data_IF_471086075125
#
_entry.id   IF_471086075125
#
_cell.length_a   1.000
_cell.length_b   1.000
_cell.length_c   1.000
_cell.angle_alpha   90.00
_cell.angle_beta   90.00
_cell.angle_gamma   90.00
#
_symmetry.space_group_name_H-M   'P 1'
#
loop_
_entity.id
_entity.type
_entity.pdbx_description
1 polymer ?
#
# COMPACT_ATOMS: atom_id res chain seq x y z
N UNK A 1 -61.13 2.41 29.66
CA UNK A 1 -60.93 3.39 30.38
C UNK A 1 -59.10 3.47 29.95
N UNK A 2 -59.10 4.49 29.01
CA UNK A 2 -57.66 5.36 28.94
C UNK A 2 -56.23 4.49 29.28
N UNK A 3 -55.38 4.68 28.41
CA UNK A 3 -54.54 5.23 27.92
C UNK A 3 -53.12 5.32 27.87
N UNK A 4 -52.23 5.34 26.94
CA UNK A 4 -51.38 6.14 27.51
C UNK A 4 -50.15 5.53 26.30
N UNK A 5 -50.04 6.53 25.06
CA UNK A 5 -49.24 5.96 24.14
C UNK A 5 -47.85 6.99 24.87
N UNK A 6 -46.41 6.34 25.01
CA UNK A 6 -45.37 7.40 25.01
C UNK A 6 -44.48 6.76 23.69
N UNK A 7 -44.18 7.51 22.83
CA UNK A 7 -43.40 7.74 21.70
C UNK A 7 -42.63 8.77 22.41
N UNK A 8 -41.30 7.85 21.76
CA UNK A 8 -39.56 7.80 22.24
C UNK A 8 -39.20 8.41 20.92
N UNK A 9 -39.25 10.16 20.78
CA UNK A 9 -38.30 10.61 19.77
C UNK A 9 -36.84 10.49 19.90
N UNK A 10 -36.24 9.87 19.04
CA UNK A 10 -34.88 9.88 18.49
C UNK A 10 -34.27 11.55 18.26
N UNK A 11 -33.73 12.30 18.99
CA UNK A 11 -33.31 13.03 18.45
C UNK A 11 -31.53 13.14 17.96
N UNK A 12 -31.27 13.04 16.69
CA UNK A 12 -30.37 12.69 16.32
C UNK A 12 -29.80 14.70 16.64
N UNK A 13 -29.13 14.56 17.67
CA UNK A 13 -28.43 15.99 17.84
C UNK A 13 -27.29 16.33 17.03
N UNK A 14 -27.50 16.76 15.75
CA UNK A 14 -26.69 17.26 14.83
C UNK A 14 -25.82 18.48 15.37
N UNK A 15 -24.64 18.32 16.33
CA UNK A 15 -24.16 19.98 16.58
C UNK A 15 -23.37 20.50 15.26
N UNK A 16 -23.64 21.11 14.64
CA UNK A 16 -23.24 21.71 13.86
C UNK A 16 -22.29 22.70 14.53
N UNK A 17 -21.15 22.97 15.50
CA UNK A 17 -20.09 23.97 15.53
C UNK A 17 -19.37 24.55 14.43
N UNK A 18 -19.72 25.54 14.00
CA UNK A 18 -18.86 25.94 13.23
C UNK A 18 -18.25 27.14 14.11
N UNK A 19 -16.81 26.88 14.25
CA UNK A 19 -15.92 27.61 15.05
C UNK A 19 -14.80 27.06 15.15
N UNK A 20 -14.08 27.06 13.86
CA UNK A 20 -12.29 26.47 13.67
C UNK A 20 -11.40 27.25 12.71
N UNK A 21 -11.84 28.70 13.06
CA UNK A 21 -10.96 29.84 12.49
C UNK A 21 -9.47 28.77 11.96
N UNK A 22 -8.81 29.40 11.28
CA UNK A 22 -7.89 29.32 10.06
C UNK A 22 -6.21 29.03 10.72
N UNK A 23 -6.04 27.91 10.27
CA UNK A 23 -4.84 27.96 10.64
C UNK A 23 -4.47 26.31 9.50
N UNK A 24 -4.62 26.39 8.28
CA UNK A 24 -4.24 25.02 7.81
C UNK A 24 -3.22 25.09 7.55
N UNK A 25 -1.99 24.74 8.65
CA UNK A 25 -1.03 24.58 8.80
C UNK A 25 -0.90 23.57 7.68
N UNK A 26 -0.01 23.82 6.24
CA UNK A 26 0.24 22.93 5.41
C UNK A 26 1.28 21.63 6.25
N UNK A 27 0.45 20.66 6.82
CA UNK A 27 1.35 19.73 7.02
C UNK A 27 2.22 18.81 6.07
N UNK A 28 3.38 19.15 5.96
CA UNK A 28 3.78 18.78 4.77
C UNK A 28 3.64 17.07 4.92
N UNK A 29 3.04 16.48 4.11
CA UNK A 29 2.92 15.60 3.69
C UNK A 29 3.99 14.42 3.68
N UNK A 30 4.60 13.88 4.96
CA UNK A 30 5.80 13.24 5.28
C UNK A 30 5.44 11.86 4.27
N UNK A 31 6.41 11.31 3.77
CA UNK A 31 6.46 10.27 3.03
C UNK A 31 6.03 8.71 4.28
N UNK A 32 5.37 7.89 3.54
CA UNK A 32 5.18 6.82 4.31
C UNK A 32 5.04 5.54 3.44
N UNK A 33 5.21 4.43 4.25
CA UNK A 33 5.45 3.13 3.25
C UNK A 33 3.73 2.38 3.34
N UNK A 34 3.43 2.21 2.14
CA UNK A 34 2.49 1.03 2.37
C UNK A 34 3.06 -0.50 2.13
N UNK A 35 2.57 -1.47 2.53
CA UNK A 35 2.83 -2.64 2.29
C UNK A 35 1.45 -3.68 2.10
N UNK A 36 1.05 -4.11 0.89
CA UNK A 36 0.00 -5.15 0.54
C UNK A 36 0.91 -6.58 1.45
N UNK A 37 0.26 -6.50 2.61
CA UNK A 37 0.92 -7.35 3.41
C UNK A 37 0.51 -9.31 3.18
N UNK A 38 -0.42 -9.54 2.66
CA UNK A 38 -1.10 -10.87 2.41
C UNK A 38 0.21 -11.53 1.01
N UNK A 39 0.50 -12.32 1.65
CA UNK A 39 1.76 -13.22 1.70
C UNK A 39 2.91 -12.59 1.19
N UNK A 40 3.76 -11.66 1.78
CA UNK A 40 4.64 -10.63 1.54
C UNK A 40 5.78 -11.26 2.34
N UNK A 41 6.54 -11.81 2.13
CA UNK A 41 7.80 -12.55 2.63
C UNK A 41 8.69 -11.20 2.86
N UNK A 42 8.65 -9.98 2.77
CA UNK A 42 9.73 -8.90 2.85
C UNK A 42 9.25 -7.75 3.94
N UNK A 43 7.65 -8.04 4.94
CA UNK A 43 7.55 -7.03 5.75
C UNK A 43 8.50 -6.91 6.65
N UNK A 44 9.50 -7.61 7.41
CA UNK A 44 10.38 -7.72 8.44
C UNK A 44 11.21 -6.90 7.83
N UNK A 45 11.67 -7.11 6.98
CA UNK A 45 12.72 -5.89 6.34
C UNK A 45 12.38 -4.76 5.92
N UNK A 46 11.65 -4.28 4.95
CA UNK A 46 10.27 -3.39 5.44
C UNK A 46 10.32 -2.47 6.25
N UNK A 47 10.22 -3.60 7.35
CA UNK A 47 10.06 -2.48 8.41
C UNK A 47 11.05 -2.11 9.37
N UNK A 48 12.35 -3.05 9.36
CA UNK A 48 13.74 -2.46 9.56
C UNK A 48 14.33 -1.26 8.62
N UNK A 49 14.22 -1.22 7.40
CA UNK A 49 14.56 0.20 6.70
C UNK A 49 13.55 1.16 6.89
N UNK A 50 12.49 1.39 7.09
CA UNK A 50 11.42 2.37 8.58
C UNK A 50 11.72 2.62 9.19
N UNK A 51 12.46 1.73 10.23
CA UNK A 51 12.83 2.26 11.79
C UNK A 51 13.83 2.82 11.28
N UNK A 52 14.92 2.62 10.73
CA UNK A 52 16.15 2.90 10.16
C UNK A 52 16.14 4.68 9.70
N UNK A 53 15.03 4.69 8.80
CA UNK A 53 14.96 5.83 8.08
C UNK A 53 13.75 6.96 8.57
N UNK A 54 12.94 6.39 9.64
CA UNK A 54 12.04 7.07 10.85
C UNK A 54 10.50 7.30 9.79
N UNK A 55 10.49 6.33 9.02
CA UNK A 55 9.76 6.67 7.92
C UNK A 55 8.27 5.77 8.70
N UNK A 56 7.10 6.28 8.73
CA UNK A 56 5.80 5.71 8.88
C UNK A 56 5.53 4.91 8.38
N UNK A 57 5.15 3.32 8.35
CA UNK A 57 4.77 2.18 7.61
C UNK A 57 3.38 1.14 8.27
N UNK A 58 2.65 1.17 6.95
CA UNK A 58 1.33 0.68 7.13
C UNK A 58 0.93 -0.30 6.43
N UNK A 59 1.09 -1.57 6.97
CA UNK A 59 0.62 -3.03 7.06
C UNK A 59 -0.94 -3.55 6.42
N UNK A 60 -0.98 -3.27 5.14
CA UNK A 60 -2.68 -3.83 4.84
C UNK A 60 -3.11 -5.24 4.64
N UNK A 61 -3.73 -5.71 5.17
CA UNK A 61 -4.27 -7.56 5.08
C UNK A 61 -5.79 -7.80 4.92
N UNK A 62 -6.04 -8.80 4.71
CA UNK A 62 -7.37 -9.32 4.45
C UNK A 62 -7.91 -9.89 5.76
N UNK A 63 -9.15 -10.32 6.01
CA UNK A 63 -9.51 -10.80 7.61
C UNK A 63 -8.84 -12.13 8.23
N UNK A 64 -8.58 -12.81 6.86
CA UNK A 64 -7.56 -14.21 6.93
C UNK A 64 -6.22 -14.08 7.44
N UNK A 65 -5.44 -13.06 7.35
CA UNK A 65 -4.07 -12.53 7.83
C UNK A 65 -4.53 -12.51 9.31
N UNK A 66 -3.92 -12.80 10.27
CA UNK A 66 -3.50 -11.94 11.60
C UNK A 66 -1.85 -11.25 11.50
N UNK A 67 -1.62 -10.57 11.37
CA UNK A 67 -0.06 -9.46 10.94
C UNK A 67 -0.12 -8.66 13.11
N UNK A 68 1.31 -8.69 13.84
CA UNK A 68 1.47 -8.02 14.54
C UNK A 68 2.43 -7.14 14.19
N UNK A 69 2.61 -5.66 14.43
CA UNK A 69 3.71 -5.20 14.47
C UNK A 69 3.84 -3.99 15.83
N UNK A 70 4.92 -3.94 16.17
CA UNK A 70 5.58 -3.45 17.16
C UNK A 70 5.99 -2.01 16.42
N UNK A 71 5.92 -1.72 15.16
CA UNK A 71 6.44 -0.35 14.40
C UNK A 71 5.14 0.01 13.48
N UNK A 72 4.61 -0.77 12.86
CA UNK A 72 4.10 -0.39 11.47
C UNK A 72 2.23 -0.19 12.23
N UNK A 73 1.25 0.79 11.50
CA UNK A 73 0.42 0.31 11.84
C UNK A 73 -0.40 -0.48 10.98
N UNK A 74 -1.06 -1.47 11.88
CA UNK A 74 -1.64 -2.57 10.66
C UNK A 74 -3.14 -2.65 10.57
N UNK A 75 -3.60 -2.60 9.06
CA UNK A 75 -4.96 -2.49 9.01
C UNK A 75 -6.02 -3.13 8.29
N UNK A 76 -6.50 -4.13 9.20
CA UNK A 76 -7.13 -5.29 8.38
C UNK A 76 -8.31 -4.90 7.72
N UNK A 77 -8.44 -5.12 6.57
CA UNK A 77 -9.10 -4.98 5.65
C UNK A 77 -10.77 -5.97 5.28
N UNK A 78 -12.20 -5.65 5.90
CA UNK A 78 -12.85 -6.69 5.37
C UNK A 78 -12.86 -7.43 4.22
N UNK A 79 -13.68 -9.00 4.15
CA UNK A 79 -13.19 -9.83 3.10
C UNK A 79 -13.98 -9.58 1.65
N UNK A 80 -13.54 -9.34 0.35
CA UNK A 80 -13.67 -8.84 -0.56
C UNK A 80 -12.75 -9.11 -1.99
N UNK A 81 -12.98 -9.16 -2.86
CA UNK A 81 -11.95 -9.17 -4.29
C UNK A 81 -11.31 -7.98 -4.20
N UNK A 82 -10.14 -7.94 -4.40
CA UNK A 82 -9.49 -6.52 -4.49
C UNK A 82 -9.66 -5.04 -3.15
N UNK A 83 -10.33 -5.86 -1.89
CA UNK A 83 -10.52 -4.63 -1.51
C UNK A 83 -8.89 -4.17 -0.55
N UNK A 84 -7.90 -5.17 0.19
CA UNK A 84 -6.93 -4.39 0.00
C UNK A 84 -6.61 -3.56 -0.69
N UNK A 85 -6.41 -3.70 -2.37
CA UNK A 85 -5.73 -3.10 -2.83
C UNK A 85 -6.66 -1.86 -3.16
N UNK A 86 -8.08 -1.84 -3.27
CA UNK A 86 -8.78 -0.28 -3.09
C UNK A 86 -8.18 0.30 -1.39
N UNK A 87 -8.35 0.03 -0.65
CA UNK A 87 -7.93 0.14 1.01
C UNK A 87 -6.45 0.78 0.57
N UNK A 88 -5.62 0.39 -0.06
CA UNK A 88 -4.43 1.03 0.24
C UNK A 88 -3.85 2.18 -0.84
N UNK A 89 -4.50 1.98 -2.06
CA UNK A 89 -5.04 3.19 -3.20
C UNK A 89 -5.37 4.14 -2.54
N UNK A 90 -6.75 3.86 -1.71
CA UNK A 90 -7.32 4.94 -1.20
C UNK A 90 -6.39 6.01 -0.46
N UNK A 91 -5.85 5.11 0.60
CA UNK A 91 -4.72 6.41 1.45
C UNK A 91 -3.47 6.43 1.08
N UNK A 92 -3.03 5.95 -0.24
CA UNK A 92 -1.91 6.58 -0.78
C UNK A 92 -1.78 7.87 -1.32
N UNK A 93 -0.59 8.61 -1.15
CA UNK A 93 -0.76 9.88 -1.75
C UNK A 93 1.04 9.38 -2.68
N UNK A 94 1.05 11.15 -3.26
CA UNK A 94 2.08 11.54 -4.18
C UNK A 94 3.43 11.21 -3.37
N UNK A 95 4.75 11.03 -3.25
CA UNK A 95 5.84 10.23 -2.75
C UNK A 95 5.39 9.48 -1.64
N UNK A 96 4.46 8.69 -1.97
CA UNK A 96 4.43 7.35 -0.87
C UNK A 96 5.14 6.22 -1.57
N UNK A 97 5.47 5.18 -1.12
CA UNK A 97 6.16 3.91 -1.07
C UNK A 97 5.25 2.84 -1.23
N UNK A 98 4.86 1.80 -2.10
CA UNK A 98 4.20 0.92 -1.88
C UNK A 98 5.10 -0.14 -2.07
N UNK A 99 4.87 -1.06 -1.23
CA UNK A 99 5.23 -2.60 -1.68
C UNK A 99 4.52 -2.85 -2.04
N UNK A 100 4.20 -4.26 -3.11
CA UNK A 100 2.89 -5.13 -3.49
C UNK A 100 3.44 -6.12 -4.75
N UNK A 101 3.04 -7.42 -4.95
CA UNK A 101 3.61 -8.21 -5.70
C UNK A 101 2.73 -7.86 -6.97
N UNK A 102 1.06 -7.12 -6.85
CA UNK A 102 0.16 -6.98 -8.29
C UNK A 102 0.23 -5.79 -8.86
N UNK A 103 0.22 -5.88 -10.13
CA UNK A 103 1.09 -4.85 -11.27
C UNK A 103 -0.15 -3.96 -10.71
N UNK A 104 -1.52 -4.35 -10.58
CA UNK A 104 -2.74 -3.39 -10.71
C UNK A 104 -2.35 -2.34 -9.60
N UNK A 105 -2.20 -2.89 -8.54
CA UNK A 105 -1.68 -1.81 -7.51
C UNK A 105 -0.47 -1.08 -8.04
N UNK A 106 0.75 -1.56 -8.83
CA UNK A 106 1.92 -0.79 -8.34
C UNK A 106 1.00 0.31 -9.55
N UNK A 107 0.62 0.03 -10.88
CA UNK A 107 0.54 0.97 -11.68
C UNK A 107 -1.29 1.91 -10.92
N UNK A 108 -1.64 1.78 -10.20
CA UNK A 108 -2.52 3.02 -9.65
C UNK A 108 -1.65 3.67 -8.53
N UNK A 109 -0.34 3.20 -7.97
CA UNK A 109 0.21 3.72 -7.24
C UNK A 109 0.97 5.03 -8.28
N UNK A 110 1.94 4.55 -8.79
CA UNK A 110 2.25 4.90 -9.90
C UNK A 110 1.66 6.30 -10.39
N UNK A 111 0.13 5.94 -10.86
CA UNK A 111 -0.49 6.74 -11.53
C UNK A 111 -1.16 8.07 -10.65
N UNK A 112 -1.37 7.69 -9.40
CA UNK A 112 -0.77 8.74 -7.88
C UNK A 112 0.38 9.49 -8.15
N UNK A 113 1.15 9.32 -8.22
CA UNK A 113 2.77 9.73 -8.23
C UNK A 113 3.50 9.32 -7.34
N UNK A 114 3.19 8.00 -6.94
CA UNK A 114 3.66 7.25 -5.32
C UNK A 114 5.06 6.58 -6.43
N UNK A 115 6.11 6.09 -5.18
CA UNK A 115 6.81 4.64 -5.99
C UNK A 115 6.72 3.63 -5.73
N UNK A 116 6.61 2.01 -6.55
CA UNK A 116 6.33 0.79 -6.12
C UNK A 116 7.16 0.23 -6.76
N UNK A 117 7.54 -0.52 -5.69
CA UNK A 117 8.39 -1.98 -5.50
C UNK A 117 7.95 -3.33 -5.49
N UNK A 118 8.42 -4.07 -6.33
CA UNK A 118 7.94 -5.46 -6.15
C UNK A 118 8.76 -6.16 -5.20
N UNK A 119 8.47 -7.62 -4.19
CA UNK A 119 8.89 -7.93 -3.01
C UNK A 119 10.40 -8.64 -3.45
N UNK A 120 10.65 -8.67 -4.97
CA UNK A 120 12.15 -9.54 -5.93
C UNK A 120 12.98 -7.75 -5.60
N UNK A 121 12.94 -6.62 -5.42
CA UNK A 121 13.34 -5.37 -5.42
C UNK A 121 13.26 -5.09 -6.78
N UNK A 122 12.96 -5.15 -7.58
CA UNK A 122 12.51 -4.59 -8.89
C UNK A 122 11.42 -3.59 -8.80
N UNK A 123 11.76 -2.01 -9.41
CA UNK A 123 11.09 -1.31 -9.33
C UNK A 123 9.91 -1.58 -10.27
N UNK A 124 8.39 -0.64 -9.84
CA UNK A 124 7.97 -0.23 -11.10
C UNK A 124 8.55 0.84 -11.15
N UNK A 125 8.17 1.41 -12.94
CA UNK A 125 7.89 2.32 -13.24
C UNK A 125 7.37 2.67 -14.43
N UNK A 126 6.90 4.16 -15.07
CA UNK A 126 5.99 4.33 -15.82
C UNK A 126 6.60 3.69 -17.29
N UNK A 127 7.56 3.15 -17.44
CA UNK A 127 8.25 2.84 -18.72
C UNK A 127 7.90 1.51 -18.63
N UNK A 128 7.99 0.70 -17.57
CA UNK A 128 7.56 -0.90 -17.49
C UNK A 128 6.66 -1.26 -17.06
N UNK A 129 5.81 -0.77 -16.51
CA UNK A 129 4.70 -1.37 -15.83
C UNK A 129 3.72 -1.55 -16.97
N UNK A 130 3.51 -1.26 -18.23
CA UNK A 130 2.41 -1.61 -19.06
C UNK A 130 3.28 -3.02 -19.65
N UNK A 131 4.25 -2.93 -20.22
CA UNK A 131 4.79 -4.55 -20.38
C UNK A 131 4.58 -5.64 -19.52
N UNK A 132 4.60 -5.04 -18.42
CA UNK A 132 4.57 -6.39 -16.99
C UNK A 132 2.90 -6.61 -16.73
N UNK A 133 2.19 -5.76 -16.87
CA UNK A 133 0.93 -6.06 -17.17
C UNK A 133 0.09 -6.71 -18.47
N UNK A 134 0.95 -6.35 -19.63
CA UNK A 134 1.07 -7.26 -20.79
C UNK A 134 1.28 -8.42 -20.51
N UNK A 135 2.35 -8.95 -20.06
CA UNK A 135 2.89 -10.23 -19.94
C UNK A 135 2.08 -11.39 -18.91
N UNK A 136 1.74 -9.95 -17.69
CA UNK A 136 0.95 -10.96 -17.00
C UNK A 136 -0.29 -11.46 -17.77
N UNK A 137 -1.07 -10.92 -18.30
CA UNK A 137 -2.06 -10.95 -19.26
C UNK A 137 -1.95 -12.18 -20.46
N UNK A 138 -1.10 -12.26 -21.00
CA UNK A 138 -0.48 -13.13 -21.58
C UNK A 138 -0.15 -14.59 -20.97
N UNK A 139 0.71 -14.58 -20.34
CA UNK A 139 0.75 -15.87 -19.48
C UNK A 139 -0.65 -15.98 -18.69
N UNK A 140 -1.81 -15.38 -18.29
CA UNK A 140 -2.52 -15.54 -17.67
C UNK A 140 -3.81 -16.63 -19.25
N UNK A 141 -3.50 -16.27 -20.03
CA UNK A 141 -4.28 -16.81 -21.33
C UNK A 141 -3.71 -17.80 -21.80
N UNK A 142 -2.07 -17.97 -21.92
CA UNK A 142 -0.96 -19.05 -21.99
C UNK A 142 -2.03 -20.61 -20.80
N UNK A 143 -1.87 -19.84 -19.85
CA UNK A 143 -2.26 -20.88 -18.58
C UNK A 143 -3.39 -21.78 -18.95
N UNK A 144 -4.51 -20.83 -19.20
CA UNK A 144 -5.58 -21.59 -19.58
C UNK A 144 -6.27 -22.43 -21.09
N UNK A 145 -4.95 -21.65 -21.78
CA UNK A 145 -5.08 -22.50 -23.22
C UNK A 145 -4.71 -23.87 -23.00
N UNK A 146 -3.41 -24.12 -22.41
CA UNK A 146 -2.29 -25.13 -22.12
C UNK A 146 -3.01 -26.17 -21.19
N UNK A 147 -3.56 -27.05 -21.36
CA UNK A 147 -4.07 -28.58 -20.66
C UNK A 147 -3.24 -29.19 -20.22
N UNK A 148 -2.05 -29.23 -21.31
CA UNK A 148 -0.62 -30.06 -20.42
C UNK A 148 0.86 -29.83 -20.25
N UNK A 149 0.69 -28.42 -19.91
CA UNK A 149 2.14 -27.96 -19.69
C UNK A 149 2.17 -27.53 -18.36
N UNK A 150 2.01 -28.45 -17.35
CA UNK A 150 3.02 -27.59 -15.96
C UNK A 150 3.75 -26.56 -15.77
N UNK A 151 3.52 -25.66 -15.77
CA UNK A 151 4.44 -24.45 -15.82
C UNK A 151 4.69 -24.68 -14.30
N UNK A 152 6.51 -24.74 -14.45
CA UNK A 152 6.72 -24.86 -12.74
C UNK A 152 7.09 -23.28 -11.88
N UNK A 153 5.91 -23.36 -10.63
CA UNK A 153 5.58 -22.95 -9.88
C UNK A 153 7.04 -21.40 -9.75
N UNK A 154 6.96 -20.68 -9.19
CA UNK A 154 8.60 -19.81 -8.86
C UNK A 154 9.44 -20.62 -7.66
N UNK A 155 10.51 -20.19 -7.96
CA UNK A 155 11.38 -21.00 -7.15
C UNK A 155 11.39 -20.28 -5.63
N UNK A 156 11.63 -20.82 -5.03
CA UNK A 156 11.63 -20.98 -3.57
C UNK A 156 12.70 -19.33 -3.27
N UNK A 157 12.59 -18.82 -2.43
CA UNK A 157 12.82 -17.13 -1.97
C UNK A 157 14.08 -17.46 -0.88
N UNK A 158 15.57 -16.95 -1.76
CA UNK A 158 16.81 -17.08 -0.37
C UNK A 158 17.28 -15.96 -0.37
N UNK A 159 18.09 -16.28 1.07
CA UNK A 159 18.89 -14.78 1.59
C UNK A 159 19.50 -13.85 0.96
N UNK A 160 19.62 -14.61 -0.65
CA UNK A 160 19.80 -13.56 -1.58
C UNK A 160 19.17 -12.35 -2.01
N UNK A 161 18.17 -13.07 -2.32
CA UNK A 161 16.84 -12.41 -2.71
C UNK A 161 16.28 -11.32 -1.43
N UNK A 162 16.41 -11.41 -0.13
CA UNK A 162 16.08 -10.54 0.55
C UNK A 162 17.34 -9.71 1.04
N UNK A 163 18.56 -9.60 0.45
CA UNK A 163 19.70 -8.59 0.42
C UNK A 163 19.14 -8.29 -0.55
N UNK A 164 18.53 -8.13 -1.81
CA UNK A 164 18.55 -7.56 -2.86
C UNK A 164 17.26 -6.59 -2.90
N UNK A 165 16.49 -7.31 -2.09
CA UNK A 165 15.35 -6.39 -2.13
C UNK A 165 15.87 -5.25 -0.83
N UNK A 166 16.95 -5.83 0.15
CA UNK A 166 17.05 -4.56 1.01
C UNK A 166 17.51 -3.59 0.38
N UNK A 167 18.62 -4.03 -0.14
CA UNK A 167 19.37 -2.96 -1.21
C UNK A 167 18.73 -2.06 -1.64
N UNK A 168 17.68 -2.39 -2.95
CA UNK A 168 17.09 -2.34 -4.03
C UNK A 168 16.11 -1.14 -3.05
N UNK A 169 15.08 -1.57 -2.35
CA UNK A 169 14.13 -1.10 -1.03
C UNK A 169 14.99 0.60 -0.68
N UNK A 170 16.09 -0.16 -0.39
CA UNK A 170 16.87 0.94 0.60
C UNK A 170 17.47 2.82 -0.41
N UNK A 171 17.98 1.73 -1.78
CA UNK A 171 17.90 3.07 -2.77
C UNK A 171 16.73 3.41 -2.82
N UNK A 172 15.79 2.97 -3.03
CA UNK A 172 13.62 3.65 -3.44
C UNK A 172 13.89 4.28 -2.56
N UNK A 173 13.93 4.25 -1.06
CA UNK A 173 13.88 5.24 0.12
C UNK A 173 14.47 6.20 -0.14
N UNK A 174 16.06 6.72 -0.29
CA UNK A 174 17.25 7.54 -0.55
C UNK A 174 16.28 8.29 -1.57
N UNK A 175 15.95 7.95 -2.55
CA UNK A 175 15.55 8.51 -4.28
C UNK A 175 14.11 9.00 -3.86
N UNK A 176 13.68 8.67 -2.73
CA UNK A 176 12.04 9.04 -2.70
C UNK A 176 12.34 10.65 -1.64
N UNK A 177 13.02 10.53 -0.29
CA UNK A 177 13.33 11.33 -0.16
C UNK A 177 14.51 12.96 -0.16
N UNK A 178 15.13 12.10 -1.56
CA UNK A 178 16.23 13.65 -2.09
C UNK A 178 14.77 14.01 -2.88
N UNK A 179 14.29 13.79 -3.51
CA UNK A 179 12.95 14.32 -4.35
C UNK A 179 11.92 14.78 -3.38
N UNK A 180 11.54 14.89 -2.25
CA UNK A 180 10.77 15.08 -1.48
C UNK A 180 11.64 16.53 -1.62
N UNK A 181 12.73 16.22 -0.25
CA UNK A 181 13.45 17.58 -0.31
C UNK A 181 14.14 18.67 -1.03
N UNK A 182 14.14 18.18 -2.37
CA UNK A 182 13.83 19.41 -3.56
C UNK A 182 13.01 20.35 -3.70
N UNK A 183 11.49 19.24 -3.75
CA UNK A 183 10.36 19.91 -3.97
C UNK A 183 10.03 20.90 -2.38
N UNK A 184 10.77 20.79 -1.35
CA UNK A 184 10.20 21.59 -0.32
C UNK A 184 11.63 22.91 -0.61
N UNK A 185 12.23 23.26 -1.53
CA UNK A 185 13.37 24.29 -1.32
C UNK A 185 13.20 25.25 -2.19
N UNK A 186 12.46 25.47 -3.08
CA UNK A 186 11.71 26.09 -4.40
C UNK A 186 10.50 26.93 -3.33
N UNK A 187 11.03 27.78 -2.63
CA UNK A 187 9.72 28.72 -1.98
C UNK A 187 10.81 30.03 -2.07
#
# INVERSE_FOLDING_TARGET
TKSGAAGLSCRCNYDMDSKRTGKAEKEIMKMQIFVDADACPVVGIVEEIAKKYSIPATLLCDTNHVLYSDYSEVIVVGAGADAVDYKLISICHKGDVVVSQDYGVAAMALGKGAYAIHQSGKWYTNENIDQMLMERHLNKKARRSSHKNHMKGPRKRTEEDDVRFAQSFEKLIQMAKAKEGAQSGII
#
